data_IF_544454922052
#
_entry.id   IF_544454922052
#
_cell.length_a   1.000
_cell.length_b   1.000
_cell.length_c   1.000
_cell.angle_alpha   90.00
_cell.angle_beta   90.00
_cell.angle_gamma   90.00
#
_symmetry.space_group_name_H-M   'P 1'
#
loop_
_entity.id
_entity.type
_entity.pdbx_description
1 polymer ?
#
# COMPACT_ATOMS: atom_id res chain seq x y z
N UNK A 1 17.25 -31.78 -7.33
CA UNK A 1 17.18 -30.87 -8.53
C UNK A 1 16.80 -29.53 -8.00
N UNK A 2 17.24 -28.25 -8.22
CA UNK A 2 16.76 -27.39 -7.50
C UNK A 2 15.88 -26.49 -8.40
N UNK A 3 14.91 -25.77 -7.97
CA UNK A 3 13.36 -25.91 -8.18
C UNK A 3 13.91 -24.36 -8.66
N UNK A 4 12.95 -23.73 -9.89
CA UNK A 4 13.02 -22.94 -10.06
C UNK A 4 13.27 -21.63 -9.52
N UNK A 5 13.39 -20.43 -9.50
CA UNK A 5 13.29 -19.18 -8.65
C UNK A 5 11.72 -18.72 -8.28
N UNK A 6 11.27 -18.53 -7.22
CA UNK A 6 10.40 -18.30 -6.46
C UNK A 6 9.37 -17.17 -6.90
N UNK A 7 10.18 -15.93 -7.59
CA UNK A 7 9.91 -15.26 -8.51
C UNK A 7 9.23 -16.02 -10.21
N UNK A 8 9.77 -16.96 -10.67
CA UNK A 8 8.81 -17.84 -11.43
C UNK A 8 7.43 -18.43 -11.30
N UNK A 9 7.37 -18.62 -10.10
CA UNK A 9 5.90 -18.69 -9.64
C UNK A 9 4.95 -17.23 -9.21
N UNK A 10 5.41 -16.28 -8.54
CA UNK A 10 4.84 -15.56 -8.25
C UNK A 10 4.35 -14.19 -9.22
N UNK A 11 3.47 -13.99 -8.99
CA UNK A 11 2.38 -12.69 -9.98
C UNK A 11 2.95 -11.76 -10.05
N UNK A 12 2.92 -10.55 -11.16
CA UNK A 12 3.69 -9.85 -11.31
C UNK A 12 3.39 -8.70 -10.53
N UNK A 13 2.30 -8.89 -10.39
CA UNK A 13 2.12 -7.67 -9.16
C UNK A 13 2.34 -8.00 -7.18
N UNK A 14 2.40 -9.44 -7.74
CA UNK A 14 3.06 -9.53 -6.37
C UNK A 14 4.89 -9.17 -6.26
N UNK A 15 5.30 -9.45 -7.44
CA UNK A 15 6.66 -9.64 -7.67
C UNK A 15 6.80 -8.02 -7.13
N UNK A 16 5.81 -6.94 -7.46
CA UNK A 16 5.93 -5.44 -7.36
C UNK A 16 5.76 -4.95 -5.70
N UNK A 17 4.95 -6.25 -5.07
CA UNK A 17 4.48 -6.06 -3.66
C UNK A 17 6.38 -6.38 -2.64
N UNK A 18 6.34 -7.50 -2.86
CA UNK A 18 7.54 -7.80 -2.37
C UNK A 18 8.97 -7.03 -3.00
N UNK A 19 9.07 -5.76 -3.69
CA UNK A 19 10.04 -5.19 -3.99
C UNK A 19 9.95 -4.02 -3.06
N UNK A 20 8.13 -3.42 -2.81
CA UNK A 20 7.61 -2.15 -2.33
C UNK A 20 7.97 -2.59 -0.91
N UNK A 21 7.81 -3.52 -0.49
CA UNK A 21 7.69 -3.90 0.76
C UNK A 21 9.43 -3.64 1.71
N UNK A 22 10.66 -4.14 0.32
CA UNK A 22 11.92 -3.96 0.53
C UNK A 22 11.89 -2.27 0.90
N UNK A 23 11.60 -1.56 0.01
CA UNK A 23 11.73 -0.20 -0.11
C UNK A 23 10.70 0.22 1.08
N UNK A 24 9.67 -0.09 1.88
CA UNK A 24 9.51 0.95 2.38
C UNK A 24 10.07 0.59 3.85
N UNK A 25 10.52 -0.96 3.92
CA UNK A 25 11.44 -1.03 4.97
C UNK A 25 12.47 -0.63 5.34
N UNK A 26 13.28 0.00 4.34
CA UNK A 26 14.56 0.48 4.21
C UNK A 26 14.53 1.98 4.26
N UNK A 27 13.06 2.23 3.88
CA UNK A 27 13.04 3.77 4.39
C UNK A 27 12.35 4.55 5.48
N UNK A 28 12.33 2.81 6.70
CA UNK A 28 12.11 3.15 7.97
C UNK A 28 10.78 2.87 8.21
N UNK A 29 9.96 2.15 7.34
CA UNK A 29 8.20 1.99 7.19
C UNK A 29 8.09 0.60 8.07
N UNK A 30 7.10 0.26 8.82
CA UNK A 30 7.25 -1.04 9.32
C UNK A 30 5.71 -1.29 8.60
N UNK A 31 6.17 -2.69 7.81
CA UNK A 31 5.29 -3.09 6.83
C UNK A 31 4.74 -4.67 7.95
N UNK A 32 3.23 -4.08 7.74
CA UNK A 32 2.28 -5.27 8.40
C UNK A 32 1.54 -5.82 7.74
N UNK A 33 1.01 -6.73 7.65
CA UNK A 33 -0.39 -7.75 7.40
C UNK A 33 -1.90 -7.25 7.87
N UNK A 34 -2.46 -6.84 7.03
CA UNK A 34 -3.87 -6.67 7.59
C UNK A 34 -4.65 -7.27 9.09
N UNK A 35 -4.21 -8.37 9.10
CA UNK A 35 -4.97 -9.52 9.74
C UNK A 35 -3.94 -8.89 11.24
N UNK A 36 -2.81 -8.36 11.81
CA UNK A 36 -1.91 -8.23 12.76
C UNK A 36 -1.62 -6.78 13.12
N UNK A 37 -2.40 -5.78 12.76
CA UNK A 37 -2.12 -4.07 12.77
C UNK A 37 -1.89 -4.11 14.04
N UNK A 38 -0.98 -3.24 14.32
CA UNK A 38 -0.12 -2.59 15.30
C UNK A 38 0.33 -1.34 15.16
N UNK A 39 -0.37 -0.25 14.84
CA UNK A 39 0.07 1.10 14.83
C UNK A 39 0.56 2.04 16.01
N UNK A 40 1.31 0.92 16.63
CA UNK A 40 1.91 1.60 17.69
C UNK A 40 3.63 1.36 17.38
N UNK A 41 3.71 0.42 16.39
CA UNK A 41 4.92 -0.46 16.09
C UNK A 41 5.93 0.59 15.27
N UNK A 42 5.76 1.90 15.42
CA UNK A 42 6.38 2.70 15.12
C UNK A 42 5.57 4.07 14.33
N UNK A 43 6.11 5.36 13.85
CA UNK A 43 5.77 6.27 13.54
C UNK A 43 5.27 6.59 12.14
N UNK A 44 5.90 5.48 11.14
CA UNK A 44 4.94 5.05 10.22
C UNK A 44 4.86 3.84 9.65
N UNK A 45 3.82 3.36 9.57
CA UNK A 45 3.29 1.94 9.74
C UNK A 45 2.58 1.75 8.18
N UNK A 46 2.50 0.68 7.26
CA UNK A 46 2.52 0.11 5.73
C UNK A 46 1.64 -1.07 6.16
N UNK A 47 0.49 -1.29 6.07
CA UNK A 47 -0.30 -2.08 6.06
C UNK A 47 -0.67 -2.58 4.91
N UNK A 48 -0.81 -4.05 4.91
CA UNK A 48 -0.83 -4.47 3.54
C UNK A 48 -2.37 -5.39 3.36
N UNK A 49 -3.14 -4.58 2.21
CA UNK A 49 -4.47 -5.42 2.06
C UNK A 49 -5.58 -4.93 3.58
N UNK A 50 -5.80 -3.61 3.38
CA UNK A 50 -6.32 -2.87 3.93
C UNK A 50 -7.91 -2.97 3.65
N UNK A 51 -8.69 -2.91 4.43
CA UNK A 51 -9.81 -3.73 3.35
C UNK A 51 -10.66 -2.08 3.59
N UNK A 52 -10.62 -1.83 2.21
CA UNK A 52 -11.68 -0.16 2.52
C UNK A 52 -12.90 0.11 1.38
N UNK A 53 -13.86 0.48 1.58
CA UNK A 53 -15.13 0.52 0.63
C UNK A 53 -14.93 0.35 -0.90
N UNK A 54 -13.58 0.54 -1.26
CA UNK A 54 -13.62 0.45 -2.51
C UNK A 54 -12.52 -1.26 -2.88
N UNK A 55 -12.77 -1.89 -1.98
CA UNK A 55 -11.80 -2.99 -1.98
C UNK A 55 -10.45 -3.07 -0.57
N UNK A 56 -9.83 -4.29 -1.11
CA UNK A 56 -8.43 -4.08 -0.41
C UNK A 56 -7.66 -3.25 -1.24
N UNK A 57 -7.31 -1.98 -0.31
CA UNK A 57 -5.93 -1.06 -1.05
C UNK A 57 -4.67 -2.12 -1.13
N UNK A 58 -3.70 -1.95 -1.39
CA UNK A 58 -2.68 -3.26 -1.46
C UNK A 58 -1.57 -2.45 -0.28
N UNK A 59 -1.87 -1.22 -0.07
CA UNK A 59 -0.55 -0.93 1.35
C UNK A 59 -2.09 0.67 1.48
N UNK A 60 -2.03 0.57 2.99
CA UNK A 60 -2.28 1.88 3.68
C UNK A 60 -1.47 2.49 4.25
N UNK A 61 -0.90 3.70 4.16
CA UNK A 61 0.27 4.22 4.98
C UNK A 61 -0.51 4.96 5.98
N UNK A 62 -0.22 4.69 7.43
CA UNK A 62 -0.25 5.67 8.83
C UNK A 62 0.63 6.43 9.01
N UNK A 63 0.75 7.31 9.35
CA UNK A 63 1.85 8.33 10.20
C UNK A 63 1.55 8.76 11.66
N UNK A 64 1.85 8.31 12.70
CA UNK A 64 1.59 8.94 13.91
C UNK A 64 -0.10 8.54 14.20
N UNK A 65 -0.30 6.96 13.78
CA UNK A 65 -1.35 6.23 13.78
C UNK A 65 -2.50 6.96 12.89
N UNK A 66 -2.35 7.65 12.50
CA UNK A 66 -3.55 8.18 11.47
C UNK A 66 -2.87 7.69 9.78
N UNK A 67 -3.91 7.60 9.16
CA UNK A 67 -3.90 7.37 7.81
C UNK A 67 -3.48 8.40 7.03
N UNK A 68 -2.61 8.48 6.12
CA UNK A 68 -2.15 9.68 5.19
C UNK A 68 -2.30 9.25 4.16
N UNK A 69 -2.11 7.69 3.73
CA UNK A 69 -2.31 7.58 1.95
C UNK A 69 -2.22 6.02 1.63
N UNK A 70 -2.08 5.63 0.12
CA UNK A 70 -2.08 4.47 -0.09
C UNK A 70 -1.02 4.20 -1.15
N UNK A 71 -0.92 3.23 -1.16
CA UNK A 71 0.19 2.82 -2.75
C UNK A 71 -0.65 1.67 -3.36
N UNK A 72 -0.70 1.39 -4.35
CA UNK A 72 -1.22 0.98 -5.38
C UNK A 72 0.17 0.29 -6.21
N UNK A 73 -0.07 -1.04 -6.14
CA UNK A 73 0.70 -1.67 -6.55
C UNK A 73 0.73 -2.21 -8.11
N UNK A 74 1.28 -2.00 -9.18
CA UNK A 74 1.45 -2.42 -10.43
C UNK A 74 2.88 -3.44 -10.81
N UNK A 75 1.85 -4.26 -11.61
CA UNK A 75 3.18 -5.33 -12.58
C UNK A 75 4.60 -4.51 -12.92
N UNK A 76 5.49 -4.74 -12.58
CA UNK A 76 6.69 -4.26 -13.61
C UNK A 76 6.40 -4.11 -14.61
N UNK A 77 6.99 -2.90 -15.55
CA UNK A 77 6.79 -2.93 -16.71
C UNK A 77 5.75 -1.95 -16.80
N UNK A 78 5.01 -2.03 -16.05
CA UNK A 78 3.51 -1.31 -16.13
C UNK A 78 3.65 0.25 -16.64
N UNK A 79 3.14 1.36 -17.44
CA UNK A 79 3.19 2.53 -17.44
C UNK A 79 2.06 3.06 -16.75
N UNK A 80 2.33 3.91 -16.13
CA UNK A 80 1.99 4.56 -14.19
C UNK A 80 0.57 5.78 -14.66
N UNK A 81 0.91 5.83 -16.34
CA UNK A 81 0.07 6.90 -16.92
C UNK A 81 -1.53 6.69 -16.92
N UNK A 82 -2.16 7.33 -16.21
CA UNK A 82 -4.15 7.01 -16.39
C UNK A 82 -3.83 6.09 -15.33
N UNK A 83 -3.45 5.51 -14.74
CA UNK A 83 -4.01 4.63 -13.37
C UNK A 83 -3.92 5.78 -11.88
N UNK A 84 -3.97 6.62 -12.26
CA UNK A 84 -4.00 7.44 -11.03
C UNK A 84 -5.48 7.58 -10.20
N UNK A 85 -6.50 7.07 -10.57
CA UNK A 85 -7.34 7.45 -10.37
C UNK A 85 -8.16 6.22 -9.74
N UNK A 86 -7.35 5.04 -9.96
CA UNK A 86 -7.71 4.16 -8.69
C UNK A 86 -7.07 3.92 -7.36
N UNK A 87 -5.68 4.71 -7.40
CA UNK A 87 -5.40 5.13 -5.82
C UNK A 87 -6.59 6.17 -5.69
N UNK A 88 -6.86 7.11 -5.94
CA UNK A 88 -8.25 8.13 -5.73
C UNK A 88 -9.04 7.76 -5.36
N UNK A 89 -9.27 6.68 -5.86
CA UNK A 89 -10.78 5.50 -5.72
C UNK A 89 -10.60 5.26 -4.61
N UNK A 90 -8.74 5.09 -3.82
CA UNK A 90 -8.57 4.34 -2.19
C UNK A 90 -8.74 5.18 -1.57
N UNK A 91 -8.17 6.44 -2.12
CA UNK A 91 -7.94 7.27 -1.20
C UNK A 91 -9.05 7.97 -0.32
N UNK A 92 -10.39 8.02 -1.03
CA UNK A 92 -11.48 8.67 -0.74
C UNK A 92 -12.52 7.56 -0.09
N UNK A 93 -12.05 6.47 -0.49
CA UNK A 93 -12.83 4.75 0.61
C UNK A 93 -12.17 4.45 1.83
N UNK A 94 -11.36 5.50 2.76
CA UNK A 94 -11.17 4.98 3.93
C UNK A 94 -12.53 4.66 4.89
N UNK A 95 -12.53 3.64 5.30
CA UNK A 95 -13.69 3.25 6.79
C UNK A 95 -13.70 4.44 7.71
N UNK A 96 -14.78 4.54 8.27
CA UNK A 96 -15.35 5.99 9.60
C UNK A 96 -14.04 5.88 10.15
N UNK A 97 -14.57 4.11 10.98
CA UNK A 97 -13.76 3.87 12.15
C UNK A 97 -12.00 3.66 11.88
N UNK A 98 -11.37 3.68 11.07
CA UNK A 98 -10.01 4.29 10.99
C UNK A 98 -9.86 5.56 11.20
N UNK A 99 -8.71 5.90 12.07
CA UNK A 99 -8.20 7.67 12.34
C UNK A 99 -7.76 7.57 11.14
N UNK A 100 -7.63 9.47 10.42
CA UNK A 100 -7.46 9.42 9.08
C UNK A 100 -6.99 10.61 9.44
N UNK A 101 -6.07 10.99 8.36
CA UNK A 101 -5.62 12.31 8.08
C UNK A 101 -6.40 12.70 6.66
N UNK A 102 -7.26 13.44 6.58
CA UNK A 102 -8.09 13.75 5.60
C UNK A 102 -8.04 15.28 5.02
N UNK A 103 -8.20 15.36 3.92
CA UNK A 103 -8.13 16.63 3.13
C UNK A 103 -9.66 17.46 3.03
N UNK A 104 -9.38 18.74 3.19
CA UNK A 104 -10.77 19.07 2.79
C UNK A 104 -12.14 18.35 1.80
N UNK A 105 -11.79 17.47 0.73
CA UNK A 105 -12.21 16.89 0.13
C UNK A 105 -12.77 15.54 0.25
N UNK A 106 -12.01 15.07 1.72
CA UNK A 106 -12.68 14.03 3.06
C UNK A 106 -11.92 12.64 1.79
N UNK A 107 -10.76 12.94 1.25
CA UNK A 107 -9.46 11.75 1.08
C UNK A 107 -8.49 12.54 1.59
N UNK A 108 -7.49 10.87 1.47
CA UNK A 108 -6.11 11.01 2.15
C UNK A 108 -5.46 11.93 0.99
N UNK A 109 -4.12 12.38 2.17
CA UNK A 109 -3.51 13.50 1.41
C UNK A 109 -2.33 13.01 -0.07
N UNK A 110 -2.12 11.11 0.20
CA UNK A 110 -1.17 11.14 -0.12
C UNK A 110 -1.52 10.16 -0.70
N UNK A 111 -1.02 9.16 -2.42
CA UNK A 111 -1.62 8.16 -3.56
C UNK A 111 -0.71 8.05 -4.19
N UNK A 112 0.15 6.90 -4.00
CA UNK A 112 0.99 6.32 -5.00
C UNK A 112 0.83 5.16 -5.81
N UNK A 113 1.46 4.85 -7.53
CA UNK A 113 1.09 4.09 -7.79
C UNK A 113 2.60 3.53 -8.09
N UNK A 114 3.26 2.31 -7.97
CA UNK A 114 4.34 1.62 -8.05
C UNK A 114 4.58 0.24 -8.12
N UNK A 115 5.51 0.23 -9.46
CA UNK A 115 5.68 -1.13 -9.79
C UNK A 115 6.91 -1.80 -8.79
N UNK A 116 7.66 -1.21 -7.92
CA UNK A 116 8.65 -1.61 -7.20
C UNK A 116 9.84 -1.12 -7.43
N UNK A 117 9.97 -0.02 -8.75
CA UNK A 117 11.10 0.18 -9.49
C UNK A 117 11.39 1.51 -8.59
#
# INVERSE_FOLDING_TARGET
MVPPALDDYIAPENKARVRIDEMLGRAGWVVQDYKNVNLYAGPGVAVRELTTHAGPADYVLFISRQAVGVIEAKKQGTTLAGVEWQTVKYQSSIPEELPAHLTDDGHLPFGYESTGD
#
